data_IF_007284998186
#
_entry.id   IF_007284998186
#
_cell.length_a   1.000
_cell.length_b   1.000
_cell.length_c   1.000
_cell.angle_alpha   90.00
_cell.angle_beta   90.00
_cell.angle_gamma   90.00
#
_symmetry.space_group_name_H-M   'P 1'
#
loop_
_entity.id
_entity.type
_entity.pdbx_description
1 polymer ?
#
# COMPACT_ATOMS: atom_id res chain seq x y z
N UNK A 1 -2.81 42.21 9.96
CA UNK A 1 -2.06 40.80 10.49
C UNK A 1 -1.67 39.55 9.43
N UNK A 2 -0.47 38.87 10.12
CA UNK A 2 -0.53 37.48 8.91
C UNK A 2 -1.14 36.57 9.82
N UNK A 3 -1.17 35.44 9.05
CA UNK A 3 -1.61 34.19 8.90
C UNK A 3 -1.00 33.74 8.07
N UNK A 4 -0.41 32.19 8.89
CA UNK A 4 -0.24 31.30 8.41
C UNK A 4 -0.49 30.14 8.94
N UNK A 5 -0.72 28.75 7.88
CA UNK A 5 -1.10 27.91 8.53
C UNK A 5 -0.86 26.40 7.99
N UNK A 6 -0.82 25.28 8.13
CA UNK A 6 -0.29 24.01 7.95
C UNK A 6 -0.91 22.65 8.01
N UNK A 7 -0.66 21.61 7.40
CA UNK A 7 -1.04 20.30 8.12
C UNK A 7 0.00 19.07 8.43
N UNK A 8 -0.37 18.70 9.79
CA UNK A 8 0.76 17.62 9.65
C UNK A 8 -0.18 16.17 9.77
N UNK A 9 0.34 15.75 9.05
CA UNK A 9 -0.35 13.49 8.89
C UNK A 9 -0.55 12.74 10.01
N UNK A 10 0.47 13.30 11.17
CA UNK A 10 0.57 12.22 12.32
C UNK A 10 0.03 12.74 13.22
N UNK A 11 -0.87 14.57 13.22
CA UNK A 11 -1.69 15.09 14.04
C UNK A 11 -3.06 15.48 13.65
N UNK A 12 -3.57 14.89 12.23
CA UNK A 12 -4.11 14.86 11.24
C UNK A 12 -5.60 16.21 11.04
N UNK A 13 -5.88 15.94 12.88
CA UNK A 13 -6.55 17.13 13.41
C UNK A 13 -6.56 18.05 14.11
N UNK A 14 -4.95 18.16 14.66
CA UNK A 14 -4.22 19.40 15.20
C UNK A 14 -4.58 20.79 14.29
N UNK A 15 -5.06 22.02 14.73
CA UNK A 15 -5.20 23.38 14.04
C UNK A 15 -4.03 23.87 14.45
N UNK A 16 -3.05 24.02 13.09
CA UNK A 16 -1.95 24.93 12.97
C UNK A 16 -2.07 25.82 12.67
N UNK A 17 -2.95 26.44 12.51
CA UNK A 17 -3.09 28.32 12.14
C UNK A 17 -2.63 29.13 13.23
N UNK A 18 -1.73 30.12 13.02
CA UNK A 18 -1.69 31.19 13.53
C UNK A 18 -1.39 32.44 13.00
N UNK A 19 -2.16 33.27 14.09
CA UNK A 19 -2.31 34.93 13.56
C UNK A 19 -1.63 36.00 14.92
N UNK A 20 -0.91 36.73 13.81
CA UNK A 20 -0.03 37.41 14.48
C UNK A 20 -0.48 39.15 14.29
N UNK A 21 -0.88 39.94 15.01
CA UNK A 21 -1.49 40.97 14.39
C UNK A 21 -0.28 42.09 15.22
N UNK A 22 0.34 43.26 14.38
CA UNK A 22 0.63 44.31 14.75
C UNK A 22 0.41 45.50 13.89
N UNK A 23 -0.81 46.18 14.32
CA UNK A 23 -1.39 47.31 13.54
C UNK A 23 -0.47 48.30 13.39
N UNK A 24 -0.05 49.46 12.87
CA UNK A 24 0.54 50.64 12.70
C UNK A 24 -1.30 51.88 13.27
N UNK A 25 -0.86 53.18 13.99
CA UNK A 25 -2.04 54.10 13.96
C UNK A 25 -2.38 54.98 12.54
N UNK A 26 -2.65 53.80 11.76
CA UNK A 26 -2.46 54.12 10.08
C UNK A 26 -4.11 53.71 9.95
N UNK A 27 -4.87 54.72 8.72
CA UNK A 27 -5.60 53.98 8.20
C UNK A 27 -5.36 52.74 7.61
N UNK A 28 -6.50 51.69 7.28
CA UNK A 28 -6.24 49.88 6.76
C UNK A 28 -5.32 49.58 7.46
N UNK A 29 -4.87 49.57 8.51
CA UNK A 29 -3.73 48.72 9.28
C UNK A 29 -4.24 47.47 9.61
N UNK A 30 -5.35 46.62 9.54
CA UNK A 30 -6.00 46.11 9.89
C UNK A 30 -6.07 44.55 9.31
N UNK A 31 -5.46 44.72 7.48
CA UNK A 31 -5.44 43.90 6.05
C UNK A 31 -4.80 42.48 6.46
N UNK A 32 -5.19 41.45 6.26
CA UNK A 32 -4.88 39.98 6.87
C UNK A 32 -4.14 39.22 5.29
N UNK A 33 -3.00 38.77 5.26
CA UNK A 33 -2.07 38.46 4.76
C UNK A 33 -2.19 36.79 5.20
N UNK A 34 -3.08 36.04 4.45
CA UNK A 34 -2.55 34.85 5.09
C UNK A 34 -1.86 33.82 3.81
N UNK A 35 -1.33 33.05 3.97
CA UNK A 35 -0.17 32.23 3.23
C UNK A 35 -0.11 30.76 3.82
N UNK A 36 -0.19 29.84 2.86
CA UNK A 36 -0.05 28.30 2.74
C UNK A 36 1.06 27.39 1.83
N UNK A 37 1.47 26.74 2.24
CA UNK A 37 2.02 25.98 3.52
C UNK A 37 2.73 26.95 4.59
N UNK A 38 2.87 26.77 5.36
CA UNK A 38 3.53 27.24 6.29
C UNK A 38 4.82 27.22 6.70
N UNK A 39 5.28 25.92 5.82
CA UNK A 39 6.75 25.43 6.45
C UNK A 39 6.83 24.91 7.95
N UNK A 40 5.68 24.30 8.23
CA UNK A 40 5.65 23.53 9.77
C UNK A 40 5.15 22.93 10.46
N UNK A 41 5.20 21.92 11.06
CA UNK A 41 4.87 20.88 11.92
C UNK A 41 4.27 21.19 13.20
N UNK A 42 4.60 22.11 14.14
CA UNK A 42 4.38 22.56 15.15
C UNK A 42 3.61 23.94 15.43
N UNK A 43 3.22 23.98 16.65
CA UNK A 43 2.75 25.04 16.68
C UNK A 43 3.08 26.72 16.89
N UNK A 44 4.36 26.11 17.75
CA UNK A 44 5.24 26.94 18.57
C UNK A 44 6.37 27.47 17.34
N UNK A 45 6.29 26.77 16.49
CA UNK A 45 7.94 27.44 15.33
C UNK A 45 6.42 28.10 14.49
N UNK A 46 5.53 27.34 13.83
CA UNK A 46 4.56 28.07 13.38
C UNK A 46 3.98 29.87 13.99
N UNK A 47 3.44 29.48 15.63
CA UNK A 47 3.68 31.22 16.14
C UNK A 47 4.99 31.94 15.77
N UNK A 48 6.17 31.40 15.75
CA UNK A 48 7.29 32.31 15.40
C UNK A 48 7.31 32.55 13.97
N UNK A 49 7.30 31.76 13.35
CA UNK A 49 7.32 32.57 11.68
C UNK A 49 6.62 33.47 11.44
N UNK A 50 5.27 33.19 11.59
CA UNK A 50 3.73 33.80 11.92
C UNK A 50 4.62 35.67 11.78
N UNK A 51 5.17 35.61 13.48
CA UNK A 51 5.61 36.33 14.17
C UNK A 51 6.44 37.13 13.39
N UNK A 52 7.29 36.55 12.60
CA UNK A 52 8.81 37.42 11.79
C UNK A 52 8.19 37.64 10.42
N UNK A 53 7.22 36.84 10.18
CA UNK A 53 6.40 37.60 8.83
C UNK A 53 5.80 38.79 9.36
N UNK A 54 5.29 38.96 10.12
CA UNK A 54 4.23 40.14 10.38
C UNK A 54 5.85 41.33 10.83
N UNK A 55 6.38 41.01 11.71
CA UNK A 55 7.85 42.30 11.80
C UNK A 55 8.15 42.47 10.29
N UNK A 56 8.63 41.21 9.49
CA UNK A 56 9.24 41.87 8.28
C UNK A 56 8.11 42.84 7.45
N UNK A 57 6.37 42.61 7.67
CA UNK A 57 5.43 43.15 6.94
C UNK A 57 6.05 44.59 7.45
N UNK A 58 6.18 44.72 8.41
CA UNK A 58 6.05 45.68 9.39
C UNK A 58 7.57 46.97 9.33
N UNK A 59 8.35 46.44 8.68
CA UNK A 59 9.89 46.77 9.16
C UNK A 59 10.07 47.97 7.99
N UNK A 60 9.71 47.92 6.69
CA UNK A 60 9.48 49.21 5.81
C UNK A 60 8.74 50.69 6.16
N UNK A 61 7.89 50.30 7.07
CA UNK A 61 7.36 51.81 7.34
C UNK A 61 7.58 52.43 8.66
N UNK A 62 9.35 52.23 9.48
CA UNK A 62 9.63 52.91 9.82
C UNK A 62 10.70 53.46 9.29
N UNK A 63 11.42 53.15 8.32
CA UNK A 63 12.30 53.82 7.08
C UNK A 63 12.61 55.43 7.00
N UNK A 64 14.12 55.55 7.57
CA UNK A 64 14.38 57.28 7.37
C UNK A 64 15.59 57.11 6.30
N UNK A 65 15.49 57.78 5.33
CA UNK A 65 16.39 58.29 4.13
C UNK A 65 17.02 59.48 5.18
N UNK A 66 18.50 59.84 4.98
CA UNK A 66 19.19 60.96 5.25
C UNK A 66 20.65 61.07 4.44
N UNK A 67 20.99 62.15 4.35
CA UNK A 67 21.92 62.16 3.74
C UNK A 67 23.18 63.43 4.28
N UNK A 68 24.43 62.93 4.04
CA UNK A 68 25.28 64.31 4.68
C UNK A 68 26.75 63.84 4.33
N UNK A 69 27.75 64.58 4.78
CA UNK A 69 29.51 64.47 4.45
C UNK A 69 29.99 63.74 5.36
N UNK A 70 29.25 62.52 5.52
CA UNK A 70 29.90 62.18 6.80
C UNK A 70 30.63 60.62 6.31
N UNK A 71 31.86 60.33 6.72
CA UNK A 71 33.08 59.24 6.32
C UNK A 71 32.71 58.06 6.62
N UNK A 72 32.24 58.56 8.15
CA UNK A 72 32.29 56.57 8.85
C UNK A 72 31.11 56.15 9.20
N UNK A 73 29.97 56.19 8.48
CA UNK A 73 28.91 54.96 8.02
C UNK A 73 29.21 54.05 7.35
N UNK A 74 28.92 53.03 8.55
CA UNK A 74 28.75 51.83 7.88
C UNK A 74 27.95 50.98 7.87
N UNK A 75 27.22 50.31 6.52
CA UNK A 75 25.89 49.41 6.76
C UNK A 75 26.17 48.18 7.78
N UNK A 76 25.31 48.22 8.32
CA UNK A 76 25.11 46.93 10.19
C UNK A 76 25.56 47.91 11.26
N UNK A 77 25.97 49.23 10.83
CA UNK A 77 26.49 50.04 12.92
C UNK A 77 24.90 50.49 12.55
N UNK A 78 25.15 50.98 14.24
CA UNK A 78 24.12 52.15 14.66
C UNK A 78 24.73 53.14 15.10
N UNK A 79 24.05 54.42 14.83
CA UNK A 79 24.19 55.56 15.68
C UNK A 79 23.19 56.92 15.57
N UNK A 80 23.40 56.86 17.00
CA UNK A 80 22.37 58.00 17.46
C UNK A 80 22.39 59.67 17.01
N UNK A 81 20.92 60.07 16.29
CA UNK A 81 20.58 60.93 15.51
C UNK A 81 20.07 62.21 16.53
N UNK A 82 21.15 63.19 16.73
CA UNK A 82 20.94 64.40 17.54
C UNK A 82 21.12 65.58 17.16
N UNK A 83 19.92 66.84 17.28
CA UNK A 83 19.78 67.73 17.23
C UNK A 83 19.30 68.02 15.65
N UNK A 84 18.23 67.49 15.34
CA UNK A 84 17.22 67.14 14.27
C UNK A 84 15.89 68.01 14.96
N UNK A 85 15.57 68.97 13.84
CA UNK A 85 14.09 69.98 14.71
C UNK A 85 12.87 68.99 15.02
N UNK A 86 12.95 67.84 14.42
CA UNK A 86 11.33 67.18 14.88
C UNK A 86 12.02 65.77 16.16
N UNK A 87 11.65 66.02 17.09
CA UNK A 87 12.56 65.77 18.26
C UNK A 87 12.02 64.11 18.10
N UNK A 88 11.24 64.03 18.17
CA UNK A 88 10.76 62.42 17.86
C UNK A 88 11.84 61.39 17.03
N UNK A 89 12.51 62.24 16.17
CA UNK A 89 13.73 61.75 14.52
C UNK A 89 14.81 61.66 15.58
N UNK A 90 14.97 62.21 16.98
CA UNK A 90 16.62 62.22 17.51
C UNK A 90 16.19 60.75 18.76
N UNK A 91 16.89 59.90 17.93
CA UNK A 91 17.27 58.39 18.64
C UNK A 91 18.48 57.57 17.52
N UNK A 92 18.28 56.21 18.61
CA UNK A 92 19.60 55.74 17.84
C UNK A 92 18.61 54.58 16.44
N UNK A 93 19.56 54.57 15.35
CA UNK A 93 19.01 53.95 14.19
C UNK A 93 20.15 53.40 14.08
N UNK A 94 19.95 52.00 13.36
CA UNK A 94 20.34 50.71 12.38
C UNK A 94 20.81 51.34 10.85
N UNK A 95 21.88 51.45 10.43
CA UNK A 95 22.41 51.82 9.10
C UNK A 95 22.18 50.53 8.16
N UNK A 96 20.97 50.50 7.74
CA UNK A 96 20.41 49.64 6.94
C UNK A 96 21.19 49.51 5.37
N UNK A 97 21.37 50.67 4.94
CA UNK A 97 22.23 50.39 3.49
C UNK A 97 22.82 52.11 3.71
N UNK A 98 24.24 51.96 3.16
CA UNK A 98 24.94 53.38 2.81
C UNK A 98 25.50 53.59 1.53
N UNK A 99 25.12 54.58 0.57
CA UNK A 99 25.32 54.81 -1.00
C UNK A 99 26.43 55.95 -0.94
N UNK A 100 27.62 55.79 -1.14
CA UNK A 100 28.62 56.39 -1.01
C UNK A 100 29.11 57.20 -2.80
N UNK A 101 29.16 58.38 -2.88
CA UNK A 101 29.56 59.04 -4.13
C UNK A 101 30.94 59.91 -3.51
N UNK A 102 31.74 60.06 -4.24
CA UNK A 102 33.43 60.45 -4.07
C UNK A 102 33.82 60.68 -5.31
N UNK A 103 34.12 61.86 -5.26
CA UNK A 103 34.77 62.81 -6.36
C UNK A 103 35.98 63.60 -5.62
N UNK A 104 37.05 63.18 -6.25
CA UNK A 104 38.66 63.66 -5.74
C UNK A 104 38.86 64.87 -6.91
N UNK A 105 39.86 65.61 -6.43
CA UNK A 105 40.37 67.02 -7.14
C UNK A 105 41.20 66.68 -8.47
N UNK A 106 40.83 66.95 -9.36
CA UNK A 106 41.36 67.35 -10.36
C UNK A 106 43.24 67.53 -10.46
N UNK A 107 44.12 66.62 -11.08
CA UNK A 107 45.27 66.38 -10.86
C UNK A 107 46.15 67.28 -11.60
N UNK A 108 45.64 68.20 -12.29
CA UNK A 108 46.55 69.40 -13.16
C UNK A 108 45.76 70.92 -12.69
N UNK A 109 46.93 71.55 -12.31
CA UNK A 109 46.53 73.12 -11.80
C UNK A 109 45.56 73.80 -13.18
N UNK A 110 44.58 74.66 -12.92
CA UNK A 110 43.96 75.02 -14.41
C UNK A 110 42.65 74.73 -14.83
N UNK A 111 42.14 73.68 -13.73
CA UNK A 111 40.85 72.99 -13.83
C UNK A 111 40.21 73.28 -12.54
N UNK A 112 39.20 73.54 -12.38
CA UNK A 112 38.07 73.51 -11.12
C UNK A 112 38.21 72.44 -10.03
N UNK A 113 38.46 72.39 -8.93
CA UNK A 113 39.26 71.71 -8.14
C UNK A 113 38.16 71.96 -7.05
N UNK A 114 37.48 69.92 -7.10
CA UNK A 114 35.97 69.59 -6.64
C UNK A 114 36.12 68.39 -6.05
N UNK A 115 36.65 68.67 -4.73
CA UNK A 115 36.58 67.60 -3.82
C UNK A 115 34.94 67.54 -3.29
N UNK A 116 34.23 66.00 -3.01
CA UNK A 116 32.68 66.01 -2.84
C UNK A 116 33.43 64.78 -2.25
N UNK A 117 32.14 64.48 -1.08
CA UNK A 117 32.15 63.49 -0.35
C UNK A 117 30.60 63.17 -0.13
N UNK A 118 29.82 62.49 -0.24
CA UNK A 118 28.48 62.50 0.08
C UNK A 118 27.73 61.32 0.30
N UNK A 119 27.70 60.43 1.60
CA UNK A 119 26.89 59.36 1.88
C UNK A 119 25.57 59.92 1.54
N UNK A 120 24.44 59.17 1.17
CA UNK A 120 22.96 58.76 1.42
C UNK A 120 23.16 57.39 2.23
N UNK A 121 22.34 57.46 3.33
CA UNK A 121 21.95 56.48 3.69
C UNK A 121 20.08 55.90 4.31
N UNK A 122 20.31 54.72 4.44
CA UNK A 122 18.76 54.25 4.98
C UNK A 122 18.95 53.69 6.16
N UNK A 123 17.76 54.53 6.62
CA UNK A 123 17.45 53.77 8.44
C UNK A 123 17.00 53.27 8.73
N UNK A 124 16.65 52.55 9.76
CA UNK A 124 15.71 51.92 10.47
C UNK A 124 15.89 51.58 12.50
N UNK A 125 14.94 52.89 12.99
CA UNK A 125 15.19 52.74 14.46
C UNK A 125 15.47 51.47 15.54
N UNK A 126 16.09 51.56 16.27
CA UNK A 126 16.71 49.96 17.05
C UNK A 126 15.66 50.04 17.99
N UNK A 127 14.55 51.07 17.96
CA UNK A 127 13.09 50.61 18.96
C UNK A 127 12.14 49.48 18.05
N UNK A 128 12.38 49.55 16.71
CA UNK A 128 11.56 48.48 16.00
C UNK A 128 12.67 47.26 15.64
N UNK A 129 11.86 46.35 15.47
CA UNK A 129 12.35 45.01 15.44
C UNK A 129 13.02 44.95 13.66
N UNK A 130 14.04 44.58 13.69
CA UNK A 130 14.06 44.58 11.95
C UNK A 130 14.08 43.02 11.63
N UNK A 131 13.50 42.45 10.51
CA UNK A 131 13.33 41.18 9.85
C UNK A 131 14.06 41.51 8.31
N UNK A 132 14.21 40.45 7.95
CA UNK A 132 14.67 40.86 6.02
C UNK A 132 13.82 40.79 5.53
N UNK A 133 13.48 41.14 4.19
CA UNK A 133 12.04 41.19 3.39
C UNK A 133 12.67 39.84 2.59
N UNK A 134 11.60 39.08 2.05
CA UNK A 134 11.74 37.72 1.51
C UNK A 134 11.84 38.01 -0.10
N UNK A 135 12.91 38.87 -0.51
CA UNK A 135 13.65 38.82 -2.18
C UNK A 135 13.94 37.60 -2.96
N UNK A 136 13.90 36.93 -2.33
CA UNK A 136 14.70 35.10 -3.28
C UNK A 136 13.51 34.63 -2.77
N UNK A 137 13.07 34.04 -3.93
CA UNK A 137 11.84 33.25 -4.30
C UNK A 137 12.72 31.61 -3.69
N UNK A 138 11.20 30.98 -3.03
CA UNK A 138 12.35 29.39 -2.38
C UNK A 138 12.64 28.57 -3.58
N UNK A 139 13.25 27.72 -3.80
CA UNK A 139 13.46 26.35 -5.03
C UNK A 139 12.34 25.95 -5.34
N UNK A 140 11.76 25.62 -6.27
CA UNK A 140 10.51 24.71 -6.65
C UNK A 140 11.13 23.57 -7.47
N UNK A 141 10.46 22.70 -7.31
CA UNK A 141 10.68 21.19 -8.34
C UNK A 141 9.55 21.27 -8.94
N UNK A 142 9.48 21.15 -10.67
CA UNK A 142 8.73 20.83 -11.83
C UNK A 142 7.91 19.68 -11.98
N UNK A 143 8.03 18.51 -11.14
CA UNK A 143 7.29 17.13 -11.53
C UNK A 143 8.25 16.70 -10.55
N UNK A 144 7.94 15.04 -10.85
CA UNK A 144 8.00 13.55 -10.48
C UNK A 144 9.53 13.56 -11.28
N UNK A 145 10.23 13.03 -9.77
CA UNK A 145 11.56 12.78 -10.49
C UNK A 145 11.45 11.06 -9.49
N UNK A 146 12.42 10.22 -11.01
CA UNK A 146 12.40 8.79 -9.91
C UNK A 146 13.61 8.57 -8.64
N UNK A 147 13.80 8.08 -7.83
CA UNK A 147 14.51 7.16 -6.76
C UNK A 147 14.40 5.97 -6.85
N UNK A 148 15.46 5.74 -6.00
CA UNK A 148 15.45 4.38 -5.36
C UNK A 148 15.71 3.91 -4.06
N UNK A 149 14.68 3.12 -3.73
CA UNK A 149 14.18 2.86 -2.18
C UNK A 149 15.43 2.02 -1.49
N UNK A 150 15.80 2.63 -0.64
CA UNK A 150 17.28 2.30 0.35
C UNK A 150 16.54 2.05 1.58
N UNK A 151 17.43 1.24 2.12
CA UNK A 151 17.39 0.92 3.80
C UNK A 151 18.67 0.14 4.57
N UNK A 152 18.73 -0.63 5.51
CA UNK A 152 20.14 -0.97 6.26
C UNK A 152 20.41 -2.64 4.91
N UNK A 153 21.53 -2.53 5.48
CA UNK A 153 21.81 -3.38 4.42
C UNK A 153 21.43 -4.73 5.05
N UNK A 154 21.35 -5.73 4.13
CA UNK A 154 20.83 -7.68 4.25
C UNK A 154 19.25 -7.04 4.72
N UNK A 155 18.93 -6.04 4.85
CA UNK A 155 17.43 -5.92 4.74
C UNK A 155 16.73 -5.93 3.29
N UNK A 156 15.53 -6.08 2.87
CA UNK A 156 14.89 -6.05 1.31
C UNK A 156 13.68 -5.40 1.67
N UNK A 157 13.35 -5.04 2.67
CA UNK A 157 12.47 -4.33 3.49
C UNK A 157 12.81 -3.06 4.39
N UNK A 158 11.98 -1.80 4.14
CA UNK A 158 12.66 -1.11 5.51
C UNK A 158 11.52 0.05 5.69
N UNK A 159 10.68 -0.48 6.33
CA UNK A 159 9.35 0.56 6.20
C UNK A 159 9.02 1.07 8.12
N UNK A 160 8.30 2.20 8.07
CA UNK A 160 7.70 2.49 9.36
C UNK A 160 6.18 2.05 9.50
N UNK A 161 5.79 2.96 11.20
CA UNK A 161 4.48 2.50 11.54
C UNK A 161 3.61 3.02 10.56
N UNK A 162 3.72 4.11 9.51
CA UNK A 162 2.81 4.93 8.87
C UNK A 162 3.33 4.25 7.18
N UNK A 163 4.47 3.46 6.96
CA UNK A 163 3.79 2.62 5.27
C UNK A 163 4.94 3.44 5.00
N UNK A 164 5.86 4.69 5.47
CA UNK A 164 6.88 5.41 4.83
C UNK A 164 8.02 4.39 4.62
N UNK A 165 8.71 4.76 3.28
CA UNK A 165 9.86 4.17 3.24
C UNK A 165 10.88 5.48 2.45
N UNK A 166 12.35 4.98 2.60
CA UNK A 166 13.54 5.91 2.42
C UNK A 166 14.17 5.65 1.15
N UNK A 167 14.55 6.53 0.36
CA UNK A 167 14.68 6.46 -1.28
C UNK A 167 16.25 7.23 -1.23
N UNK A 168 17.20 7.02 -2.10
CA UNK A 168 18.08 8.08 -2.88
C UNK A 168 18.02 8.41 -3.94
N UNK A 169 18.24 9.87 -3.97
CA UNK A 169 17.59 10.55 -5.54
C UNK A 169 18.67 10.11 -6.61
N UNK A 170 18.47 10.44 -7.89
CA UNK A 170 19.64 9.88 -8.95
C UNK A 170 20.70 11.17 -8.79
N UNK A 171 20.38 12.29 -8.15
CA UNK A 171 21.07 13.53 -7.70
C UNK A 171 22.19 14.06 -6.87
N UNK A 172 21.25 12.76 -5.94
CA UNK A 172 22.40 12.72 -4.85
C UNK A 172 23.68 12.30 -4.35
N UNK A 173 24.60 12.97 -4.49
CA UNK A 173 26.35 12.56 -4.82
C UNK A 173 26.55 11.81 -3.32
N UNK A 174 26.00 12.46 -2.32
CA UNK A 174 26.69 12.04 -1.01
C UNK A 174 25.78 11.04 -0.19
N UNK A 175 24.52 10.73 -0.94
CA UNK A 175 23.85 9.47 -0.21
C UNK A 175 24.90 7.70 -0.47
N UNK A 176 24.31 7.02 0.49
CA UNK A 176 25.39 5.96 0.32
C UNK A 176 24.45 4.23 0.21
N UNK A 177 23.56 4.66 -0.35
CA UNK A 177 22.38 4.05 -0.90
C UNK A 177 21.89 2.61 0.36
N UNK A 178 21.77 3.67 1.68
CA UNK A 178 21.72 3.05 3.22
C UNK A 178 20.50 3.67 3.74
N UNK A 179 19.89 3.51 4.87
CA UNK A 179 19.00 3.95 5.59
C UNK A 179 19.11 5.57 6.38
N UNK A 180 20.39 6.25 5.81
CA UNK A 180 20.50 7.89 6.46
C UNK A 180 20.23 8.60 5.06
N UNK A 181 19.82 7.51 3.77
CA UNK A 181 20.24 8.32 2.24
C UNK A 181 18.82 9.52 2.25
N UNK A 182 17.64 9.03 2.91
CA UNK A 182 16.43 10.27 3.11
C UNK A 182 15.57 10.39 4.11
N UNK A 183 15.39 11.50 4.91
CA UNK A 183 14.12 11.44 5.61
C UNK A 183 13.55 10.06 5.10
N UNK A 184 12.16 10.00 5.71
CA UNK A 184 10.93 8.95 5.71
C UNK A 184 9.83 9.45 4.77
N UNK A 185 9.82 9.05 3.81
CA UNK A 185 8.61 9.61 2.69
C UNK A 185 7.47 8.53 2.86
N UNK A 186 6.19 9.64 2.58
CA UNK A 186 4.76 8.75 2.51
C UNK A 186 4.81 8.14 1.05
N UNK A 187 4.59 6.60 0.95
CA UNK A 187 3.99 6.26 -0.26
C UNK A 187 2.11 6.20 -0.93
N UNK A 188 1.73 7.05 -1.86
CA UNK A 188 0.61 6.82 -2.35
C UNK A 188 0.37 5.29 -2.42
N UNK A 189 -1.08 5.39 -1.79
CA UNK A 189 -1.80 3.38 -2.32
C UNK A 189 -2.78 4.18 -2.95
N UNK A 190 -3.09 2.53 -3.86
CA UNK A 190 -4.78 2.55 -4.46
C UNK A 190 -5.69 2.87 -3.98
N UNK A 191 -5.75 2.70 -2.69
CA UNK A 191 -6.59 2.63 -1.71
C UNK A 191 -6.49 2.57 -0.23
N UNK A 192 -6.51 4.15 0.74
CA UNK A 192 -6.37 4.10 1.75
C UNK A 192 -7.36 4.60 2.28
N UNK A 193 -8.43 3.89 3.36
CA UNK A 193 -8.91 3.98 4.28
C UNK A 193 -8.41 3.87 5.95
N UNK A 194 -9.55 4.32 6.95
CA UNK A 194 -9.30 4.03 8.22
C UNK A 194 -9.41 2.56 8.70
N UNK A 195 -8.36 2.01 8.94
CA UNK A 195 -8.31 0.78 8.75
C UNK A 195 -8.21 -0.22 7.95
N UNK A 196 -8.51 0.32 6.67
CA UNK A 196 -8.51 -1.20 5.64
C UNK A 196 -7.79 -0.05 4.17
N UNK A 197 -8.06 -0.93 3.25
CA UNK A 197 -7.42 -0.31 1.82
C UNK A 197 -6.48 -1.32 1.26
N UNK A 198 -5.64 -1.18 0.36
CA UNK A 198 -4.76 -1.60 -0.56
C UNK A 198 -3.42 -1.49 0.68
N UNK A 199 -2.30 -1.81 0.70
CA UNK A 199 -0.89 -1.51 0.86
C UNK A 199 0.49 -2.69 -0.15
N UNK A 200 1.09 -2.48 -0.61
CA UNK A 200 2.41 -2.50 -1.58
C UNK A 200 3.43 -2.45 -1.20
N UNK A 201 3.85 -2.07 0.21
CA UNK A 201 5.14 -1.30 0.65
C UNK A 201 6.70 -1.61 -0.60
N UNK A 202 6.73 -0.34 -1.04
CA UNK A 202 8.22 -0.46 -1.88
C UNK A 202 9.20 -0.99 -1.35
N UNK A 203 9.95 -1.92 -1.98
CA UNK A 203 11.40 -2.85 -1.41
C UNK A 203 12.49 -2.25 -1.74
N UNK A 204 13.25 -2.12 -0.80
CA UNK A 204 15.02 -1.73 -1.04
C UNK A 204 15.47 -2.57 -2.58
N UNK A 205 15.79 -1.42 -3.20
CA UNK A 205 16.77 -1.24 -5.01
C UNK A 205 15.45 -0.97 -5.96
N UNK A 206 14.09 -0.98 -5.64
CA UNK A 206 13.24 -0.55 -6.20
C UNK A 206 13.00 0.92 -6.82
N UNK A 207 12.61 1.02 -7.87
CA UNK A 207 12.45 2.80 -8.55
C UNK A 207 10.97 2.71 -8.24
N UNK A 208 11.24 4.28 -7.95
CA UNK A 208 10.07 4.72 -7.21
C UNK A 208 9.66 6.66 -8.05
N UNK A 209 8.47 6.67 -8.34
CA UNK A 209 8.52 8.21 -8.59
C UNK A 209 7.86 8.80 -7.41
N UNK A 210 8.90 10.21 -7.36
CA UNK A 210 8.61 10.43 -6.21
C UNK A 210 8.47 12.22 -6.39
N UNK A 211 7.12 13.01 -6.24
CA UNK A 211 6.38 14.03 -6.21
C UNK A 211 6.89 14.88 -4.98
N UNK A 212 6.93 16.31 -5.12
CA UNK A 212 7.22 16.95 -4.18
C UNK A 212 6.00 17.98 -3.99
N UNK A 213 5.34 17.99 -2.19
CA UNK A 213 3.76 18.89 -2.04
C UNK A 213 4.43 20.42 -2.24
N UNK A 214 3.34 21.04 -3.33
CA UNK A 214 3.74 22.68 -3.76
C UNK A 214 4.49 22.67 -4.32
N UNK A 215 5.49 21.37 -5.30
CA UNK A 215 6.45 21.68 -5.62
C UNK A 215 7.62 21.66 -4.91
N UNK A 216 7.75 21.46 -3.42
CA UNK A 216 8.57 21.92 -2.39
C UNK A 216 9.43 21.01 -2.58
N UNK A 217 11.06 20.89 -2.40
CA UNK A 217 12.24 20.00 -2.58
C UNK A 217 11.95 19.19 -1.12
N UNK A 218 11.31 20.15 0.21
CA UNK A 218 11.83 19.38 1.58
C UNK A 218 10.21 18.74 1.78
N UNK A 219 9.47 18.36 0.91
CA UNK A 219 8.03 17.98 1.32
C UNK A 219 7.83 16.48 0.07
N UNK A 220 8.89 15.33 -0.05
CA UNK A 220 8.67 14.76 -1.46
C UNK A 220 7.52 13.51 -0.29
N UNK A 221 6.74 12.94 -1.44
CA UNK A 221 5.93 12.06 -1.36
C UNK A 221 5.69 11.09 -2.90
N UNK A 222 6.07 9.78 -2.27
CA UNK A 222 6.09 8.56 -3.95
C UNK A 222 4.37 8.49 -4.02
N UNK A 223 4.74 8.63 -5.74
CA UNK A 223 3.01 8.70 -6.06
C UNK A 223 3.22 8.06 -6.91
N UNK A 224 3.92 7.62 -7.43
CA UNK A 224 4.18 6.23 -8.23
C UNK A 224 5.64 4.93 -8.32
N UNK A 225 5.24 4.16 -8.65
CA UNK A 225 6.80 2.97 -9.65
C UNK A 225 6.91 2.73 -10.94
N UNK A 226 7.86 2.20 -11.29
CA UNK A 226 8.07 1.74 -12.63
C UNK A 226 9.00 0.56 -12.90
N UNK A 227 8.98 0.33 -13.80
CA UNK A 227 9.81 -1.11 -13.88
C UNK A 227 10.89 -0.25 -14.61
N UNK A 228 12.13 -1.48 -14.55
CA UNK A 228 13.32 -0.98 -15.25
C UNK A 228 14.18 -2.34 -15.41
N UNK A 229 14.84 -2.26 -15.99
CA UNK A 229 16.00 -2.81 -16.76
C UNK A 229 16.55 -4.64 -15.61
N UNK A 230 17.15 -3.76 -14.18
CA UNK A 230 16.92 -4.51 -12.23
C UNK A 230 16.03 -5.34 -12.18
N UNK A 231 14.77 -4.28 -12.38
CA UNK A 231 13.66 -4.60 -11.88
C UNK A 231 11.93 -4.76 -12.97
N UNK A 232 12.50 -5.96 -13.89
CA UNK A 232 11.40 -6.21 -15.15
C UNK A 232 10.45 -6.76 -14.06
N UNK A 233 8.83 -6.44 -15.17
CA UNK A 233 7.79 -6.97 -15.34
C UNK A 233 7.87 -8.52 -15.04
N UNK A 234 6.51 -8.83 -13.72
CA UNK A 234 6.48 -10.19 -14.03
C UNK A 234 6.19 -11.23 -15.29
N UNK A 235 5.57 -10.90 -15.94
CA UNK A 235 5.00 -11.66 -16.98
C UNK A 235 6.39 -11.32 -18.29
N UNK A 236 6.53 -12.28 -18.85
CA UNK A 236 7.75 -11.91 -20.24
C UNK A 236 6.73 -11.04 -21.25
N UNK A 237 6.66 -10.06 -21.24
CA UNK A 237 6.51 -9.24 -22.16
C UNK A 237 7.32 -8.91 -23.35
N UNK A 238 7.47 -8.50 -24.22
CA UNK A 238 5.88 -8.08 -24.97
C UNK A 238 5.22 -9.37 -25.35
N UNK A 239 5.41 -10.56 -25.15
CA UNK A 239 4.39 -11.91 -25.38
C UNK A 239 3.59 -12.61 -24.44
N UNK A 240 3.38 -11.86 -23.11
CA UNK A 240 2.86 -11.87 -22.39
C UNK A 240 1.21 -10.62 -22.49
N UNK A 241 1.30 -10.36 -23.40
CA UNK A 241 0.62 -8.97 -23.37
C UNK A 241 -0.96 -8.77 -22.59
N UNK A 242 -1.60 -10.15 -22.97
CA UNK A 242 -2.83 -10.41 -22.69
C UNK A 242 -3.14 -10.68 -21.58
N UNK A 243 -2.16 -10.96 -20.30
CA UNK A 243 -1.85 -10.74 -19.00
C UNK A 243 -1.70 -10.11 -17.92
N UNK A 244 -2.51 -10.25 -16.81
CA UNK A 244 -2.93 -8.83 -15.95
C UNK A 244 -2.69 -9.49 -14.92
N UNK A 245 -2.93 -8.34 -13.37
CA UNK A 245 -2.66 -8.78 -11.98
C UNK A 245 -1.96 -8.66 -10.85
N UNK A 246 -1.62 -9.42 -10.01
CA UNK A 246 -0.83 -9.26 -8.98
C UNK A 246 0.24 -10.50 -8.49
N UNK A 247 1.75 -10.27 -9.24
CA UNK A 247 2.10 -11.35 -8.11
C UNK A 247 3.33 -10.93 -7.13
N UNK A 248 3.55 -11.48 -5.80
CA UNK A 248 3.92 -11.07 -4.68
C UNK A 248 5.31 -11.70 -4.70
N UNK A 249 6.20 -11.75 -4.21
CA UNK A 249 7.39 -12.15 -4.01
C UNK A 249 7.81 -12.69 -2.18
N UNK A 250 7.49 -13.53 -1.70
CA UNK A 250 8.37 -14.05 -0.73
C UNK A 250 9.73 -13.40 -0.23
N UNK A 251 9.37 -13.20 0.73
CA UNK A 251 11.06 -11.98 1.51
C UNK A 251 11.74 -13.15 1.81
N UNK A 252 13.26 -13.11 1.21
CA UNK A 252 14.36 -13.75 1.00
C UNK A 252 14.07 -14.60 0.64
N UNK A 253 12.83 -15.18 -0.12
CA UNK A 253 12.52 -16.44 -0.88
C UNK A 253 13.10 -16.50 -2.20
N UNK A 254 13.34 -17.70 -2.70
CA UNK A 254 13.43 -18.17 -4.17
C UNK A 254 13.09 -17.01 -5.41
N UNK A 255 13.50 -16.69 -6.29
CA UNK A 255 12.85 -16.16 -7.33
C UNK A 255 11.47 -16.25 -8.15
N UNK A 256 10.90 -17.69 -7.53
CA UNK A 256 9.49 -18.00 -7.82
C UNK A 256 8.20 -18.22 -7.06
N UNK A 257 9.34 -17.69 -5.94
CA UNK A 257 8.45 -17.93 -4.37
C UNK A 257 7.43 -17.14 -4.16
N UNK A 258 6.31 -17.27 -4.33
CA UNK A 258 5.02 -16.07 -4.62
C UNK A 258 3.64 -16.41 -4.39
N UNK A 259 2.82 -15.44 -4.10
CA UNK A 259 1.50 -15.29 -4.52
C UNK A 259 1.13 -14.69 -6.01
N UNK A 260 -0.14 -15.67 -6.36
CA UNK A 260 -0.49 -14.97 -7.59
C UNK A 260 -2.06 -14.75 -7.63
N UNK A 261 -2.48 -13.44 -8.77
CA UNK A 261 -3.93 -13.34 -8.86
C UNK A 261 -3.69 -12.73 -10.22
N UNK A 262 -3.70 -13.69 -11.39
CA UNK A 262 -3.60 -13.49 -12.85
C UNK A 262 -4.82 -13.53 -13.40
N UNK A 263 -5.51 -13.07 -14.41
CA UNK A 263 -5.87 -12.77 -15.52
C UNK A 263 -5.00 -12.79 -16.99
N UNK A 264 -5.61 -14.01 -17.60
CA UNK A 264 -5.01 -13.92 -19.23
C UNK A 264 -6.37 -13.80 -20.49
N UNK A 265 -6.24 -12.32 -20.89
CA UNK A 265 -7.61 -12.11 -22.14
C UNK A 265 -7.08 -13.17 -22.83
N UNK A 266 -6.16 -14.00 -23.59
CA UNK A 266 -6.29 -14.18 -24.74
C UNK A 266 -7.50 -14.77 -25.41
N UNK A 267 -8.00 -14.70 -26.10
CA UNK A 267 -9.42 -15.27 -26.66
C UNK A 267 -9.36 -16.47 -26.91
N UNK A 268 -10.39 -17.38 -26.50
CA UNK A 268 -10.41 -19.13 -26.65
C UNK A 268 -9.18 -19.45 -26.05
N UNK A 269 -8.51 -18.60 -24.31
CA UNK A 269 -7.51 -19.51 -24.02
C UNK A 269 -7.82 -18.01 -22.63
N UNK A 270 -8.25 -17.77 -22.20
CA UNK A 270 -8.73 -17.38 -21.13
C UNK A 270 -8.83 -17.88 -19.86
N UNK A 271 -7.97 -17.43 -18.82
CA UNK A 271 -7.94 -17.76 -17.41
C UNK A 271 -7.52 -16.91 -16.59
N UNK A 272 -8.15 -17.02 -15.31
CA UNK A 272 -7.91 -17.12 -13.90
C UNK A 272 -7.12 -17.71 -12.96
N UNK A 273 -5.96 -17.30 -12.66
CA UNK A 273 -5.29 -18.41 -11.99
C UNK A 273 -4.67 -17.34 -10.42
N UNK A 274 -5.22 -18.62 -9.70
CA UNK A 274 -4.86 -17.55 -7.72
C UNK A 274 -4.04 -19.20 -7.69
N UNK A 275 -3.15 -18.85 -7.31
CA UNK A 275 -1.96 -19.15 -6.64
C UNK A 275 -1.37 -18.61 -5.17
N UNK A 276 -1.15 -19.67 -3.83
CA UNK A 276 -0.71 -19.47 -3.02
C UNK A 276 0.42 -20.31 -2.18
N UNK A 277 1.75 -19.43 -2.30
CA UNK A 277 2.77 -20.43 -2.42
C UNK A 277 2.66 -21.24 -1.17
N UNK A 278 1.85 -21.07 -0.02
CA UNK A 278 1.91 -22.09 1.36
C UNK A 278 0.71 -22.15 1.65
N UNK A 279 -0.35 -21.59 2.59
CA UNK A 279 -1.82 -21.59 2.89
C UNK A 279 -2.64 -20.53 2.34
N UNK A 280 -3.95 -21.25 1.92
CA UNK A 280 -5.37 -21.06 1.37
C UNK A 280 -5.93 -20.56 2.32
N UNK A 281 -6.22 -19.68 2.89
CA UNK A 281 -7.40 -20.15 3.97
C UNK A 281 -8.66 -18.89 3.41
N UNK A 282 -10.03 -19.50 3.20
CA UNK A 282 -10.96 -18.56 2.93
C UNK A 282 -12.13 -18.55 3.92
N UNK A 283 -12.54 -17.35 4.11
CA UNK A 283 -13.98 -17.53 5.16
C UNK A 283 -15.06 -17.13 4.69
N UNK A 284 -15.93 -17.47 4.08
CA UNK A 284 -16.95 -16.92 3.54
C UNK A 284 -18.25 -16.78 5.14
N UNK A 285 -18.87 -15.84 5.10
CA UNK A 285 -19.58 -15.40 6.34
C UNK A 285 -20.97 -15.63 6.33
N UNK A 286 -21.31 -16.02 5.03
CA UNK A 286 -22.66 -16.19 4.80
C UNK A 286 -23.23 -17.35 3.30
N UNK A 287 -23.69 -17.02 2.32
CA UNK A 287 -23.73 -18.06 1.12
C UNK A 287 -22.35 -18.49 0.36
N UNK A 288 -21.78 -19.42 0.29
CA UNK A 288 -20.88 -19.60 -1.17
C UNK A 288 -21.63 -20.54 -2.38
N UNK A 289 -21.14 -19.86 -3.41
CA UNK A 289 -21.60 -20.50 -5.08
C UNK A 289 -20.76 -21.02 -5.85
N UNK A 290 -20.51 -21.57 -6.39
CA UNK A 290 -19.63 -22.89 -7.11
C UNK A 290 -20.40 -23.15 -8.18
N UNK A 291 -20.11 -22.36 -9.84
CA UNK A 291 -20.68 -23.32 -10.94
C UNK A 291 -19.52 -23.59 -12.26
N UNK A 292 -18.95 -24.81 -12.29
CA UNK A 292 -18.34 -25.13 -13.39
C UNK A 292 -19.17 -25.67 -14.48
N UNK A 293 -19.16 -25.08 -15.82
CA UNK A 293 -19.89 -25.30 -16.74
C UNK A 293 -18.93 -26.72 -17.79
N UNK A 294 -18.08 -26.96 -17.41
CA UNK A 294 -17.53 -28.59 -18.35
C UNK A 294 -17.13 -29.34 -16.93
N UNK A 295 -16.10 -28.94 -16.46
CA UNK A 295 -14.95 -29.87 -16.07
C UNK A 295 -14.48 -29.26 -14.92
N UNK A 296 -14.74 -30.34 -13.16
CA UNK A 296 -13.76 -29.61 -12.57
C UNK A 296 -12.74 -30.95 -11.90
N UNK A 297 -11.45 -30.94 -11.80
CA UNK A 297 -11.19 -31.62 -11.42
C UNK A 297 -10.38 -31.17 -10.05
N UNK A 298 -10.38 -32.00 -8.99
CA UNK A 298 -9.77 -31.42 -7.51
C UNK A 298 -8.89 -32.82 -6.88
N UNK A 299 -7.50 -32.53 -6.56
CA UNK A 299 -6.73 -33.09 -6.27
C UNK A 299 -5.84 -33.08 -5.22
N UNK A 300 -5.95 -33.94 -4.09
CA UNK A 300 -5.49 -33.57 -2.70
C UNK A 300 -4.17 -35.00 -2.78
N UNK A 301 -3.12 -34.32 -2.11
CA UNK A 301 -1.53 -34.89 -2.03
C UNK A 301 -1.91 -35.86 -0.39
N UNK A 302 -2.00 -35.13 0.33
CA UNK A 302 -2.34 -35.38 1.80
C UNK A 302 -3.97 -35.69 2.33
N UNK A 303 -4.49 -35.25 3.41
CA UNK A 303 -5.50 -35.11 3.65
C UNK A 303 -6.69 -34.63 3.05
N UNK A 304 -8.02 -34.58 3.16
CA UNK A 304 -9.12 -34.22 3.37
C UNK A 304 -10.07 -34.29 4.13
N UNK A 305 -10.75 -33.08 4.67
CA UNK A 305 -11.78 -33.02 5.96
C UNK A 305 -12.51 -32.43 5.45
N UNK A 306 -14.04 -32.75 5.28
CA UNK A 306 -14.96 -31.98 5.20
C UNK A 306 -16.25 -31.91 6.64
N UNK A 307 -16.58 -31.08 6.32
CA UNK A 307 -17.69 -31.04 8.20
C UNK A 307 -18.86 -30.48 7.59
N UNK A 308 -20.01 -30.95 7.29
CA UNK A 308 -21.24 -29.80 7.55
C UNK A 308 -22.35 -30.32 8.36
N UNK A 309 -22.52 -28.96 9.17
CA UNK A 309 -22.95 -28.96 10.18
C UNK A 309 -24.70 -29.12 10.17
N UNK A 310 -24.91 -29.74 8.98
CA UNK A 310 -26.65 -29.69 8.42
C UNK A 310 -26.63 -30.90 7.60
N UNK A 311 -27.66 -30.58 6.39
CA UNK A 311 -27.67 -31.16 5.27
C UNK A 311 -26.34 -31.17 4.74
N UNK A 312 -26.55 -32.30 3.82
CA UNK A 312 -25.53 -32.89 2.38
C UNK A 312 -25.94 -33.58 1.32
N UNK A 313 -26.40 -32.67 0.15
CA UNK A 313 -27.40 -33.15 -0.73
C UNK A 313 -26.27 -32.99 -1.92
N UNK A 314 -26.20 -34.40 -2.32
CA UNK A 314 -25.35 -34.67 -4.10
C UNK A 314 -26.12 -35.12 -5.20
N UNK A 315 -26.20 -34.86 -6.14
CA UNK A 315 -26.45 -35.59 -6.92
C UNK A 315 -25.84 -35.59 -8.30
N UNK A 316 -26.26 -36.58 -8.85
CA UNK A 316 -24.65 -37.45 -9.89
C UNK A 316 -25.95 -38.08 -10.76
N UNK A 317 -25.96 -37.38 -12.19
CA UNK A 317 -26.71 -37.62 -13.16
C UNK A 317 -26.91 -38.77 -14.33
N UNK A 318 -25.37 -39.53 -14.33
CA UNK A 318 -24.60 -40.12 -14.47
C UNK A 318 -23.73 -41.16 -13.32
N UNK A 319 -22.82 -41.67 -14.06
CA UNK A 319 -21.94 -42.54 -12.92
C UNK A 319 -21.30 -41.75 -11.86
N UNK A 320 -21.46 -42.44 -10.57
CA UNK A 320 -20.34 -42.24 -9.13
C UNK A 320 -19.72 -43.24 -9.14
N UNK A 321 -18.82 -42.74 -8.82
CA UNK A 321 -17.51 -43.86 -8.54
C UNK A 321 -16.43 -43.41 -7.24
N UNK A 322 -16.74 -44.50 -6.84
CA UNK A 322 -15.52 -44.25 -5.89
C UNK A 322 -14.54 -45.38 -5.70
N UNK A 323 -13.11 -45.34 -5.59
CA UNK A 323 -11.96 -46.11 -5.27
C UNK A 323 -10.91 -45.51 -4.22
N UNK A 324 -11.27 -47.11 -3.33
CA UNK A 324 -10.77 -46.68 -1.94
C UNK A 324 -9.83 -47.92 -1.43
N UNK A 325 -8.25 -47.68 -1.59
CA UNK A 325 -7.20 -48.86 -1.91
C UNK A 325 -7.27 -49.83 -0.43
N UNK A 326 -7.41 -48.73 1.06
CA UNK A 326 -7.50 -49.87 2.34
C UNK A 326 -8.72 -49.71 2.72
N UNK A 327 -9.76 -48.87 3.54
CA UNK A 327 -10.88 -48.78 4.48
C UNK A 327 -11.94 -48.01 4.08
N UNK A 328 -13.33 -48.02 3.93
CA UNK A 328 -14.17 -47.26 3.87
C UNK A 328 -14.73 -47.43 5.08
N UNK A 329 -14.86 -46.58 5.64
CA UNK A 329 -16.10 -46.83 7.37
C UNK A 329 -17.23 -45.74 7.28
N UNK A 330 -18.47 -46.53 7.54
CA UNK A 330 -19.63 -45.47 7.14
C UNK A 330 -20.37 -45.74 8.58
N UNK A 331 -20.51 -44.43 8.96
CA UNK A 331 -21.27 -44.81 10.17
C UNK A 331 -22.55 -43.66 10.64
N UNK A 332 -23.67 -44.56 10.73
CA UNK A 332 -24.90 -43.93 10.37
C UNK A 332 -25.60 -43.96 11.89
N UNK A 333 -26.01 -42.74 12.17
CA UNK A 333 -27.03 -42.93 13.49
C UNK A 333 -28.55 -43.57 13.61
N UNK A 334 -29.01 -43.48 12.49
CA UNK A 334 -30.36 -43.77 12.22
C UNK A 334 -30.55 -44.79 11.09
N UNK A 335 -30.79 -44.66 9.41
CA UNK A 335 -31.17 -45.03 8.74
C UNK A 335 -30.07 -45.29 7.65
N UNK A 336 -29.47 -46.06 7.67
CA UNK A 336 -28.61 -46.44 6.09
C UNK A 336 -29.55 -46.80 4.79
N UNK A 337 -29.87 -46.27 4.02
CA UNK A 337 -30.95 -46.88 3.33
C UNK A 337 -30.20 -46.32 1.56
N UNK A 338 -30.54 -47.82 0.75
CA UNK A 338 -29.97 -48.16 -0.71
C UNK A 338 -31.03 -48.30 -1.56
N UNK A 339 -31.52 -47.46 -2.22
CA UNK A 339 -32.69 -47.38 -3.25
C UNK A 339 -32.22 -47.50 -4.96
N UNK A 340 -31.99 -49.31 -4.57
CA UNK A 340 -31.66 -49.27 -6.53
C UNK A 340 -32.04 -49.76 -7.31
N UNK A 341 -32.30 -49.39 -8.59
CA UNK A 341 -33.25 -49.24 -9.63
C UNK A 341 -33.16 -50.91 -10.49
N UNK A 342 -32.29 -51.59 -10.65
CA UNK A 342 -31.67 -52.47 -11.42
C UNK A 342 -31.29 -53.54 -10.73
N UNK A 343 -30.02 -53.73 -10.42
CA UNK A 343 -29.49 -54.79 -9.04
C UNK A 343 -28.36 -54.27 -8.21
N UNK A 344 -28.45 -54.38 -6.87
CA UNK A 344 -27.57 -54.06 -6.35
C UNK A 344 -26.61 -55.62 -5.59
N UNK A 345 -25.42 -55.23 -5.51
CA UNK A 345 -24.62 -56.27 -5.34
C UNK A 345 -23.48 -56.06 -4.47
N UNK A 346 -23.14 -56.72 -4.03
CA UNK A 346 -22.13 -56.98 -2.80
C UNK A 346 -21.19 -58.09 -2.52
N UNK A 347 -20.52 -57.78 -3.15
CA UNK A 347 -19.46 -59.19 -3.70
C UNK A 347 -17.76 -58.42 -2.83
N UNK A 348 -17.33 -59.67 -2.20
CA UNK A 348 -16.15 -60.12 -1.44
C UNK A 348 -15.30 -61.40 -1.88
N UNK A 349 -14.20 -61.09 -2.71
CA UNK A 349 -13.64 -62.41 -3.19
C UNK A 349 -14.42 -63.17 -4.13
N UNK A 350 -14.52 -63.80 -3.37
CA UNK A 350 -15.46 -65.60 -3.99
C UNK A 350 -17.28 -65.39 -3.63
N UNK A 351 -17.38 -64.44 -2.30
CA UNK A 351 -18.90 -64.33 -2.10
C UNK A 351 -19.26 -63.37 -2.36
N UNK A 352 -20.58 -63.62 -2.63
CA UNK A 352 -21.54 -62.86 -3.23
C UNK A 352 -22.87 -62.53 -2.82
N UNK A 353 -23.60 -61.61 -2.70
CA UNK A 353 -25.17 -61.16 -2.42
C UNK A 353 -25.53 -60.16 -3.48
N UNK A 354 -26.55 -60.74 -4.60
CA UNK A 354 -27.04 -60.24 -5.35
C UNK A 354 -28.66 -59.90 -5.09
N UNK A 355 -29.22 -58.77 -5.28
CA UNK A 355 -30.72 -58.27 -5.35
C UNK A 355 -30.99 -57.74 -6.68
N UNK A 356 -32.18 -58.53 -7.93
CA UNK A 356 -32.26 -58.04 -8.95
C UNK A 356 -33.85 -57.53 -9.03
N UNK A 357 -33.85 -56.06 -9.65
CA UNK A 357 -35.08 -55.69 -9.61
C UNK A 357 -36.74 -56.65 -9.98
N UNK A 358 -36.71 -57.78 -10.53
CA UNK A 358 -37.48 -58.84 -10.61
C UNK A 358 -37.96 -58.92 -9.03
N UNK A 359 -37.04 -59.21 -8.41
CA UNK A 359 -37.09 -59.35 -6.34
C UNK A 359 -36.44 -61.02 -6.50
N UNK A 360 -35.63 -61.39 -7.44
CA UNK A 360 -34.90 -62.30 -6.89
C UNK A 360 -33.49 -62.00 -5.84
N UNK A 361 -33.19 -62.93 -5.33
CA UNK A 361 -32.17 -62.99 -4.47
C UNK A 361 -31.05 -63.96 -4.38
N UNK A 362 -30.06 -63.47 -4.52
CA UNK A 362 -28.96 -64.88 -4.83
C UNK A 362 -28.00 -64.83 -3.72
N UNK A 363 -27.42 -65.27 -3.50
CA UNK A 363 -26.41 -65.93 -2.04
C UNK A 363 -25.32 -67.16 -2.93
N UNK A 364 -24.07 -66.61 -3.51
CA UNK A 364 -23.02 -67.07 -3.53
C UNK A 364 -21.99 -67.92 -2.60
N UNK A 365 -21.17 -68.54 -2.32
CA UNK A 365 -19.81 -68.47 -1.58
C UNK A 365 -19.54 -69.85 -1.17
N UNK A 366 -18.63 -69.91 -0.12
CA UNK A 366 -17.63 -71.85 -0.17
C UNK A 366 -19.01 -72.25 0.99
N UNK A 367 -19.38 -71.49 2.27
CA UNK A 367 -20.26 -71.50 3.39
C UNK A 367 -21.39 -70.62 3.63
N UNK A 368 -22.95 -71.20 3.03
CA UNK A 368 -23.53 -69.89 4.25
C UNK A 368 -24.04 -70.43 5.15
N UNK A 369 -23.76 -69.97 6.65
CA UNK A 369 -23.96 -70.07 7.87
C UNK A 369 -25.51 -69.25 7.88
N UNK A 370 -26.39 -69.74 8.96
CA UNK A 370 -27.38 -69.22 9.12
C UNK A 370 -27.20 -69.60 10.72
N UNK A 371 -27.25 -68.55 11.73
CA UNK A 371 -27.73 -68.52 13.39
C UNK A 371 -29.13 -67.51 13.49
N UNK A 372 -29.88 -68.10 14.37
CA UNK A 372 -31.12 -67.45 14.72
C UNK A 372 -31.28 -68.05 16.42
N UNK A 373 -31.17 -67.14 17.18
CA UNK A 373 -31.37 -67.27 18.87
C UNK A 373 -33.17 -67.44 19.38
N UNK A 374 -33.82 -67.51 18.03
CA UNK A 374 -35.39 -67.66 18.11
C UNK A 374 -35.75 -68.56 16.91
N UNK A 375 -36.32 -68.28 16.43
CA UNK A 375 -37.11 -69.03 15.17
C UNK A 375 -36.38 -68.52 13.85
N UNK A 376 -36.23 -69.85 13.04
CA UNK A 376 -36.04 -69.42 11.64
C UNK A 376 -36.84 -70.20 10.95
N UNK A 377 -37.53 -69.07 10.09
CA UNK A 377 -38.36 -69.58 8.96
C UNK A 377 -37.83 -69.17 7.47
N UNK A 378 -38.52 -70.60 6.98
CA UNK A 378 -38.86 -70.40 5.24
C UNK A 378 -39.70 -70.87 4.63
N UNK A 379 -40.42 -69.37 3.80
CA UNK A 379 -41.85 -69.37 3.18
C UNK A 379 -41.80 -69.26 1.81
N UNK A 380 -42.39 -70.35 1.36
CA UNK A 380 -42.66 -70.15 -0.06
C UNK A 380 -43.39 -71.00 -0.75
N UNK A 381 -44.10 -70.88 -1.97
CA UNK A 381 -44.81 -71.66 -2.82
C UNK A 381 -44.08 -73.48 -2.77
N UNK A 382 -43.21 -73.15 -2.74
CA UNK A 382 -42.13 -74.72 -2.69
C UNK A 382 -41.15 -74.42 -2.30
N UNK A 383 -40.27 -75.14 -1.20
CA UNK A 383 -38.81 -75.58 -0.55
C UNK A 383 -38.37 -76.38 -1.14
N UNK A 384 -37.06 -76.34 -2.41
CA UNK A 384 -36.38 -77.16 -2.76
C UNK A 384 -35.06 -77.34 -2.02
N UNK A 385 -34.52 -78.45 -1.74
CA UNK A 385 -33.18 -78.82 -1.08
C UNK A 385 -32.56 -79.79 -1.75
N UNK A 386 -31.49 -79.00 -2.36
CA UNK A 386 -30.78 -79.77 -3.59
C UNK A 386 -31.74 -81.01 -4.82
N UNK A 387 -32.16 -79.58 -4.95
CA UNK A 387 -33.41 -79.96 -6.66
C UNK A 387 -32.19 -80.93 -7.67
N UNK A 388 -32.35 -81.99 -8.29
CA UNK A 388 -32.15 -82.68 -9.47
C UNK A 388 -31.66 -82.05 -10.32
N UNK A 389 -30.46 -81.47 -10.61
CA UNK A 389 -30.04 -80.79 -11.98
C UNK A 389 -29.44 -79.53 -10.86
N UNK A 390 -28.99 -79.42 -9.64
CA UNK A 390 -28.71 -78.15 -9.65
C UNK A 390 -26.97 -77.81 -9.31
N UNK A 391 -26.81 -76.96 -9.95
CA UNK A 391 -25.47 -76.58 -10.15
C UNK A 391 -24.81 -75.24 -9.11
N UNK A 392 -23.45 -75.51 -8.24
CA UNK A 392 -22.81 -74.89 -8.18
C UNK A 392 -22.34 -73.51 -9.19
N UNK A 393 -23.10 -72.20 -8.41
CA UNK A 393 -22.62 -71.66 -9.29
C UNK A 393 -21.47 -70.40 -8.59
N UNK A 394 -20.80 -69.33 -8.96
CA UNK A 394 -19.35 -68.55 -8.67
C UNK A 394 -19.74 -67.27 -8.45
N UNK A 395 -19.19 -66.48 -7.71
CA UNK A 395 -19.43 -65.19 -7.83
C UNK A 395 -19.62 -64.46 -9.08
N UNK A 396 -18.34 -64.94 -10.04
CA UNK A 396 -17.93 -64.47 -11.65
C UNK A 396 -19.99 -64.79 -12.13
N UNK A 397 -20.26 -65.65 -11.73
CA UNK A 397 -21.90 -66.15 -12.82
C UNK A 397 -22.54 -65.02 -12.10
N UNK A 398 -22.60 -64.71 -10.97
CA UNK A 398 -23.89 -64.03 -10.24
C UNK A 398 -23.38 -62.50 -10.12
N UNK A 399 -22.40 -62.30 -10.09
CA UNK A 399 -21.93 -60.69 -9.91
C UNK A 399 -20.54 -60.33 -10.89
N UNK A 400 -20.54 -60.32 -11.89
CA UNK A 400 -18.98 -60.53 -12.88
C UNK A 400 -19.11 -59.33 -12.16
N UNK A 401 -17.31 -59.16 -12.24
CA UNK A 401 -16.45 -57.43 -11.86
C UNK A 401 -16.91 -56.87 -13.50
N UNK A 402 -16.90 -55.75 -13.34
CA UNK A 402 -16.46 -55.02 -14.68
C UNK A 402 -15.60 -55.34 -15.66
N UNK A 403 -15.70 -55.15 -16.43
CA UNK A 403 -14.55 -55.65 -17.59
C UNK A 403 -13.87 -54.18 -17.60
N UNK A 404 -12.67 -54.40 -16.75
CA UNK A 404 -11.77 -53.30 -16.81
C UNK A 404 -11.26 -53.04 -18.69
N UNK A 405 -12.13 -51.57 -19.01
CA UNK A 405 -12.12 -50.64 -19.94
C UNK A 405 -10.63 -49.99 -19.60
#
# INVERSE_FOLDING_TARGET
>A
QWVLDDFDFTKPRSLLANTVANPRETGHATYEHYEWPGDYFDKSEGEMLTRIRMEAQRSPGSRVLGGGNIRTLMTGYTFTLENYPTAEVNQEYLLMQTLLFVQDNAQHSGQDQHFTFSTRFELHPTREVFRPQRTVSKPHTKGPQSAIVTGPSGQEIWTDQYGRVKVQFGWDRYGKMDENSSCWIRVSYPWAGKGFGMIQIPRIGQEVLVDFKNGDPDLPIIVGRTYNQDTMPPWGLPGAATQSGIYSHSLYGGPTNGNMLRFDDKTGAEEVKFHAEKDLNTTVKNNETHTVMVDRTKTIIKNETNSIGEDRNTTVTKNDGLSVKLAQTINIGTTYRLDVGDQFTLRCGNAALVLHKDGSIEFCGKQLMLHTSDVMQLIGKGIDMNPDGGTAVTADDIAPLPTSE
#
